data_IF_022168937778
#
_entry.id   IF_022168937778
#
_cell.length_a   1.000
_cell.length_b   1.000
_cell.length_c   1.000
_cell.angle_alpha   90.00
_cell.angle_beta   90.00
_cell.angle_gamma   90.00
#
_symmetry.space_group_name_H-M   'P 1'
#
loop_
_entity.id
_entity.type
_entity.pdbx_description
1 polymer ?
#
# COMPACT_ATOMS: atom_id res chain seq x y z
N UNK A 1 -15.26 0.12 -4.48
CA UNK A 1 -13.74 0.92 -4.31
C UNK A 1 -13.90 0.99 -2.37
N UNK A 2 -12.57 0.71 -2.12
CA UNK A 2 -12.60 1.22 -0.69
C UNK A 2 -11.64 2.32 -0.99
N UNK A 3 -12.03 3.18 -0.08
CA UNK A 3 -11.47 4.40 0.11
C UNK A 3 -10.97 4.99 0.97
N UNK A 4 -10.46 4.22 1.98
CA UNK A 4 -9.88 4.29 3.22
C UNK A 4 -8.74 3.71 3.61
N UNK A 5 -7.79 4.35 2.91
CA UNK A 5 -6.34 3.37 3.04
C UNK A 5 -6.06 3.25 4.19
N UNK A 6 -6.15 4.40 5.45
CA UNK A 6 -5.45 3.86 6.88
C UNK A 6 -6.55 2.69 7.76
N UNK A 7 -7.54 2.09 7.03
CA UNK A 7 -8.13 1.13 7.50
C UNK A 7 -8.20 -0.10 6.90
N UNK A 8 -8.42 -0.02 5.84
CA UNK A 8 -8.49 -1.53 5.19
C UNK A 8 -7.33 -2.05 4.85
N UNK A 9 -6.71 -3.28 5.87
CA UNK A 9 -5.94 -4.04 5.62
C UNK A 9 -5.39 -4.48 4.46
N UNK A 10 -6.00 -4.99 3.65
CA UNK A 10 -5.37 -4.61 1.88
C UNK A 10 -4.80 -3.78 1.53
N UNK A 11 -4.36 -2.75 2.29
CA UNK A 11 -3.59 -1.74 1.33
C UNK A 11 -2.10 -2.06 2.10
N UNK A 12 -1.93 -2.55 3.34
CA UNK A 12 -0.64 -3.23 4.39
C UNK A 12 -0.23 -4.03 3.57
N UNK A 13 -0.95 -4.82 2.48
CA UNK A 13 0.00 -6.05 1.66
C UNK A 13 1.68 -5.00 0.66
N UNK A 14 0.75 -3.83 0.25
CA UNK A 14 2.04 -2.82 -0.27
C UNK A 14 3.15 -2.77 0.67
N UNK A 15 3.14 -2.19 2.12
CA UNK A 15 3.93 -2.25 2.94
C UNK A 15 4.66 -3.53 3.05
N UNK A 16 3.76 -4.78 3.53
CA UNK A 16 4.08 -5.65 3.49
C UNK A 16 5.34 -6.91 2.87
N UNK A 17 4.86 -6.36 1.53
CA UNK A 17 5.55 -7.28 0.34
C UNK A 17 6.83 -6.30 -0.07
N UNK A 18 6.95 -4.66 -0.02
CA UNK A 18 7.77 -3.91 -0.48
C UNK A 18 8.96 -3.94 0.90
N UNK A 19 8.59 -4.71 1.88
CA UNK A 19 9.70 -4.63 3.40
C UNK A 19 9.95 -5.90 3.74
N UNK A 20 9.69 -7.06 2.78
CA UNK A 20 10.03 -8.62 3.03
C UNK A 20 11.27 -8.73 1.73
N UNK A 21 12.49 -8.69 2.19
CA UNK A 21 13.40 -8.54 1.84
C UNK A 21 14.03 -9.52 1.52
N UNK A 22 13.70 -11.12 3.02
CA UNK A 22 14.09 -12.24 2.20
C UNK A 22 13.31 -12.86 1.97
N UNK A 23 11.74 -12.83 1.47
CA UNK A 23 11.07 -13.79 1.30
C UNK A 23 10.08 -14.15 2.41
N UNK A 24 9.98 -14.16 3.72
CA UNK A 24 9.87 -14.63 4.74
C UNK A 24 8.21 -14.59 4.88
N UNK A 25 7.81 -13.37 4.33
CA UNK A 25 6.11 -13.00 4.04
C UNK A 25 5.60 -14.21 3.32
N UNK A 26 6.42 -13.96 2.10
CA UNK A 26 5.80 -14.80 0.72
C UNK A 26 5.94 -16.44 1.52
N UNK A 27 7.00 -16.84 1.66
CA UNK A 27 7.22 -18.23 2.17
C UNK A 27 6.36 -18.42 3.83
N UNK A 28 5.65 -17.80 4.63
CA UNK A 28 5.00 -18.12 5.32
C UNK A 28 3.58 -17.89 4.89
N UNK A 29 2.61 -16.85 4.24
CA UNK A 29 1.39 -17.19 4.14
C UNK A 29 1.09 -17.46 2.40
N UNK A 30 2.08 -16.54 1.29
CA UNK A 30 1.67 -16.71 -0.06
C UNK A 30 1.92 -18.53 -0.75
N UNK A 31 2.88 -19.48 0.29
CA UNK A 31 3.48 -20.32 -0.85
C UNK A 31 2.18 -21.59 0.57
N UNK A 32 2.09 -21.24 1.43
CA UNK A 32 0.69 -22.26 1.86
C UNK A 32 0.02 -22.44 1.36
N UNK A 33 -0.65 -21.59 0.44
CA UNK A 33 -1.59 -21.65 -0.43
C UNK A 33 -1.81 -21.56 -1.87
N UNK A 34 -0.45 -21.64 -2.60
CA UNK A 34 -0.09 -21.47 -3.97
C UNK A 34 -0.56 -20.53 -4.15
N UNK A 35 -0.33 -19.23 -3.67
CA UNK A 35 0.02 -18.15 -4.52
C UNK A 35 0.69 -17.17 -4.46
N UNK A 36 2.36 -17.84 -4.84
CA UNK A 36 3.28 -17.10 -4.78
C UNK A 36 3.72 -16.27 -5.85
N UNK A 37 3.26 -16.69 -7.00
CA UNK A 37 3.21 -16.04 -8.22
C UNK A 37 2.38 -14.31 -8.03
N UNK A 38 1.33 -14.74 -7.59
CA UNK A 38 0.81 -13.36 -7.74
C UNK A 38 1.79 -12.03 -6.49
N UNK A 39 2.23 -13.05 -5.26
CA UNK A 39 3.64 -11.62 -4.39
C UNK A 39 4.30 -11.31 -5.38
N UNK A 40 5.21 -12.37 -6.21
CA UNK A 40 6.08 -11.90 -7.12
C UNK A 40 5.81 -10.90 -7.81
N UNK A 41 4.34 -11.11 -8.51
CA UNK A 41 4.03 -9.79 -9.56
C UNK A 41 4.34 -8.56 -8.44
N UNK A 42 3.15 -8.57 -7.56
CA UNK A 42 3.06 -7.32 -6.99
C UNK A 42 4.11 -6.84 -6.39
N UNK A 43 5.00 -7.40 -5.85
CA UNK A 43 5.98 -6.73 -5.54
C UNK A 43 7.66 -6.64 -6.77
N UNK A 44 7.07 -7.01 -7.81
CA UNK A 44 8.37 -6.77 -9.19
C UNK A 44 7.32 -5.51 -9.90
N UNK A 45 5.72 -5.06 -9.48
CA UNK A 45 4.76 -4.24 -10.00
C UNK A 45 5.01 -2.93 -8.76
N UNK A 46 4.80 -3.07 -7.78
CA UNK A 46 5.61 -2.01 -6.60
C UNK A 46 6.79 -1.36 -7.07
N UNK A 47 7.79 -2.27 -7.64
CA UNK A 47 9.10 -1.59 -7.67
C UNK A 47 9.06 -1.08 -9.22
N UNK A 48 8.30 -1.14 -9.74
CA UNK A 48 7.99 -0.58 -11.09
C UNK A 48 7.26 0.66 -11.04
N UNK A 49 6.17 1.22 -10.27
CA UNK A 49 5.44 1.89 -10.13
C UNK A 49 6.68 3.17 -9.20
N UNK A 50 7.49 2.21 -8.73
CA UNK A 50 8.48 3.32 -7.54
C UNK A 50 9.77 4.17 -8.22
N UNK A 51 9.60 3.35 -9.49
CA UNK A 51 10.97 4.06 -10.02
C UNK A 51 10.80 5.00 -10.95
N UNK A 52 11.56 5.96 -11.46
CA UNK A 52 11.20 7.08 -12.28
C UNK A 52 12.49 6.78 -13.22
N UNK A 53 12.11 7.24 -14.64
CA UNK A 53 12.68 7.77 -16.39
C UNK A 53 12.65 6.41 -16.72
N UNK A 54 13.81 6.26 -17.17
CA UNK A 54 13.68 5.18 -19.03
C UNK A 54 13.15 3.59 -18.99
N UNK A 55 13.56 3.33 -17.86
CA UNK A 55 13.38 2.09 -17.90
C UNK A 55 12.23 1.37 -17.47
N UNK A 56 11.36 2.44 -17.41
CA UNK A 56 10.01 2.31 -17.07
C UNK A 56 9.18 0.78 -18.33
N UNK A 57 9.09 0.98 -19.23
CA UNK A 57 9.34 0.38 -20.23
C UNK A 57 9.48 -0.97 -20.59
N UNK A 58 10.80 -1.61 -20.18
CA UNK A 58 11.53 -2.61 -20.15
C UNK A 58 11.21 -3.54 -19.25
N UNK A 59 10.51 -2.84 -17.87
CA UNK A 59 10.59 -3.46 -16.49
C UNK A 59 8.68 -4.11 -16.86
N UNK A 60 8.09 -3.12 -17.30
CA UNK A 60 6.48 -3.35 -17.59
C UNK A 60 6.58 -4.33 -18.79
N UNK A 61 7.41 -4.34 -19.83
CA UNK A 61 7.54 -5.37 -20.47
C UNK A 61 7.67 -6.94 -19.99
N UNK A 62 8.82 -6.89 -18.94
CA UNK A 62 9.32 -7.78 -18.07
C UNK A 62 8.16 -8.78 -17.67
N UNK A 63 7.46 -7.63 -16.66
CA UNK A 63 6.45 -7.97 -16.04
C UNK A 63 5.16 -8.79 -17.22
N UNK A 64 4.45 -7.72 -17.79
CA UNK A 64 3.57 -8.62 -18.73
C UNK A 64 4.21 -9.72 -19.50
N UNK A 65 5.52 -10.24 -19.68
CA UNK A 65 5.80 -11.58 -20.23
C UNK A 65 5.93 -12.73 -19.17
N UNK A 66 6.73 -12.02 -18.07
CA UNK A 66 6.61 -13.40 -16.43
C UNK A 66 5.45 -13.54 -16.31
N UNK A 67 4.34 -12.39 -15.96
CA UNK A 67 3.03 -12.87 -14.92
C UNK A 67 1.88 -12.74 -16.02
N UNK A 68 1.41 -11.98 -17.11
CA UNK A 68 0.63 -11.56 -17.61
C UNK A 68 0.25 -12.17 -18.88
N UNK A 69 1.03 -12.97 -19.32
CA UNK A 69 0.85 -13.76 -20.52
C UNK A 69 0.86 -15.42 -20.45
N UNK A 70 -0.54 -15.48 -21.44
CA UNK A 70 -0.80 -16.87 -21.23
C UNK A 70 0.70 -18.07 -21.49
N UNK A 71 0.48 -18.97 -20.83
CA UNK A 71 1.70 -19.68 -20.94
C UNK A 71 2.90 -19.76 -20.28
N UNK A 72 3.03 -18.44 -19.59
CA UNK A 72 3.99 -18.28 -18.37
C UNK A 72 3.90 -19.33 -17.28
N UNK A 73 5.04 -19.63 -17.02
CA UNK A 73 4.89 -20.65 -15.71
C UNK A 73 4.88 -19.80 -14.59
N UNK A 74 4.96 -18.63 -14.31
CA UNK A 74 4.72 -17.56 -13.56
C UNK A 74 3.05 -16.54 -13.70
N UNK A 75 2.66 -17.49 -15.07
CA UNK A 75 1.22 -16.76 -15.01
C UNK A 75 0.53 -16.46 -13.97
N UNK A 76 -0.07 -15.50 -13.40
CA UNK A 76 -1.24 -14.46 -12.06
C UNK A 76 -2.31 -15.00 -12.66
N UNK A 77 -3.46 -15.75 -12.12
CA UNK A 77 -4.85 -15.76 -12.48
C UNK A 77 -5.65 -14.57 -11.84
N UNK A 78 -5.79 -13.48 -13.01
CA UNK A 78 -6.21 -12.70 -13.46
C UNK A 78 -7.36 -12.89 -14.44
N UNK A 79 -8.69 -11.97 -14.62
CA UNK A 79 -9.55 -12.08 -15.60
C UNK A 79 -8.84 -11.49 -17.23
N UNK A 80 -10.10 -12.42 -18.15
CA UNK A 80 -9.66 -11.47 -19.30
C UNK A 80 -9.87 -10.49 -19.56
N UNK A 81 -10.61 -9.72 -18.80
CA UNK A 81 -10.76 -8.23 -19.27
C UNK A 81 -9.41 -7.29 -18.46
N UNK A 82 -8.88 -7.64 -17.50
CA UNK A 82 -7.92 -7.50 -16.38
C UNK A 82 -6.75 -7.47 -17.32
N UNK A 83 -6.19 -8.76 -18.00
CA UNK A 83 -5.40 -8.65 -19.16
C UNK A 83 -5.58 -7.97 -20.46
N UNK A 84 -6.38 -8.00 -21.20
CA UNK A 84 -6.86 -7.25 -21.92
C UNK A 84 -6.51 -5.47 -21.84
N UNK A 85 -7.15 -4.93 -20.60
CA UNK A 85 -7.18 -3.75 -20.49
C UNK A 85 -5.55 -3.27 -19.65
N UNK A 86 -4.72 -4.03 -19.60
CA UNK A 86 -3.47 -3.74 -18.77
C UNK A 86 -2.73 -3.96 -20.21
N UNK A 87 -2.56 -4.95 -21.14
CA UNK A 87 -1.79 -4.53 -22.35
C UNK A 87 -2.10 -3.74 -23.52
N UNK A 88 -3.42 -3.22 -23.29
CA UNK A 88 -3.90 -2.28 -24.45
C UNK A 88 -3.05 -0.82 -23.60
N UNK A 89 -3.36 -0.92 -22.32
CA UNK A 89 -2.72 0.60 -21.05
C UNK A 89 -1.03 0.36 -21.59
N UNK A 90 -0.38 -0.97 -21.29
CA UNK A 90 1.28 -0.82 -21.76
C UNK A 90 1.53 -0.77 -23.60
N UNK A 91 0.75 -0.90 -24.61
CA UNK A 91 0.40 -1.06 -25.68
C UNK A 91 0.28 0.87 -26.27
N UNK A 92 -0.42 1.26 -25.61
CA UNK A 92 -0.26 2.48 -25.66
C UNK A 92 0.96 3.63 -24.74
N UNK A 93 1.25 2.87 -24.07
CA UNK A 93 2.64 3.72 -23.22
C UNK A 93 3.82 3.26 -24.58
N UNK A 94 3.72 2.23 -25.03
CA UNK A 94 5.53 1.86 -25.92
C UNK A 94 4.78 2.95 -27.46
N UNK A 95 3.77 3.22 -27.55
CA UNK A 95 3.48 4.36 -28.71
C UNK A 95 3.80 5.20 -28.48
N UNK A 96 3.76 5.60 -27.34
CA UNK A 96 3.89 7.15 -26.44
C UNK A 96 2.50 8.33 -26.35
N UNK A 97 1.05 7.07 -26.77
CA UNK A 97 -0.15 7.63 -26.35
C UNK A 97 -0.47 7.77 -25.13
N UNK A 98 0.20 6.98 -24.12
CA UNK A 98 -0.15 6.80 -22.64
C UNK A 98 1.26 7.63 -21.97
N UNK A 99 0.98 8.80 -21.18
CA UNK A 99 2.48 9.04 -19.56
C UNK A 99 2.82 7.76 -18.75
N UNK A 100 4.06 7.99 -18.40
CA UNK A 100 4.43 7.55 -17.08
C UNK A 100 3.07 7.21 -15.81
N UNK A 101 2.56 8.53 -15.76
CA UNK A 101 1.42 8.61 -14.49
C UNK A 101 0.47 7.76 -15.30
N UNK A 102 -0.55 7.55 -16.36
CA UNK A 102 -0.94 7.08 -16.76
C UNK A 102 -0.76 5.43 -16.84
N UNK A 103 0.14 5.05 -17.20
CA UNK A 103 0.30 3.55 -17.22
C UNK A 103 0.56 3.46 -15.68
N UNK A 104 1.25 4.21 -14.88
CA UNK A 104 1.23 3.78 -13.01
C UNK A 104 0.13 3.50 -12.72
N UNK A 105 -0.83 4.17 -12.98
CA UNK A 105 -2.45 4.50 -12.79
C UNK A 105 -2.97 3.06 -13.21
N UNK A 106 -2.48 2.37 -14.42
CA UNK A 106 -3.81 1.41 -14.95
C UNK A 106 -2.81 0.01 -14.24
N UNK A 107 -1.24 0.00 -13.79
CA UNK A 107 -0.24 -1.21 -13.18
C UNK A 107 -1.12 -1.03 -11.81
N UNK A 108 -0.93 0.34 -10.69
CA UNK A 108 -1.81 0.06 -9.43
C UNK A 108 -3.44 -0.44 -9.80
N UNK A 109 -3.92 -0.67 -10.37
CA UNK A 109 -5.47 -0.48 -10.83
C UNK A 109 -5.67 -2.00 -10.42
N UNK A 110 -4.68 -2.95 -11.58
CA UNK A 110 -4.13 -4.35 -11.47
C UNK A 110 -3.74 -5.32 -10.20
N UNK A 111 -2.88 -4.11 -9.58
CA UNK A 111 -2.49 -4.55 -8.08
C UNK A 111 -3.20 -4.56 -7.56
N UNK A 112 -4.17 -3.53 -7.11
CA UNK A 112 -5.17 -3.56 -6.56
C UNK A 112 -6.68 -4.48 -6.08
N UNK A 113 -6.78 -5.00 -8.04
CA UNK A 113 -7.62 -5.91 -7.87
C UNK A 113 -6.83 -7.43 -7.01
N UNK A 114 -5.75 -7.89 -7.26
CA UNK A 114 -4.79 -8.57 -7.07
C UNK A 114 -4.79 -9.12 -5.29
N UNK A 115 -4.36 -8.06 -5.20
CA UNK A 115 -4.53 -7.44 -3.19
C UNK A 115 -5.80 -7.70 -2.91
N UNK A 116 -6.99 -7.48 -3.53
CA UNK A 116 -7.76 -8.18 -2.66
C UNK A 116 -7.95 -9.86 -2.92
N UNK A 117 -8.02 -10.11 -4.05
CA UNK A 117 -7.94 -11.68 -3.97
C UNK A 117 -6.71 -11.93 -3.07
N UNK A 118 -5.80 -11.75 -2.77
CA UNK A 118 -4.78 -12.16 -2.47
C UNK A 118 -5.31 -12.31 -0.64
N UNK A 119 -5.55 -10.91 -0.25
CA UNK A 119 -6.14 -10.61 0.98
C UNK A 119 -7.43 -11.59 1.33
N UNK A 120 -8.76 -11.77 0.52
CA UNK A 120 -9.74 -12.74 0.63
C UNK A 120 -9.37 -14.26 1.06
N UNK A 121 -7.86 -14.81 -0.01
CA UNK A 121 -7.72 -16.30 0.17
C UNK A 121 -6.62 -16.44 1.50
N UNK A 122 -6.14 -15.36 2.23
CA UNK A 122 -5.17 -14.99 2.95
C UNK A 122 -5.56 -15.04 4.57
N UNK A 123 -6.72 -14.00 4.66
CA UNK A 123 -7.42 -13.40 5.88
C UNK A 123 -7.79 -14.11 6.93
N UNK A 124 -8.13 -15.85 6.24
CA UNK A 124 -8.38 -16.59 7.52
C UNK A 124 -7.10 -17.76 7.60
N UNK A 125 -6.00 -17.35 7.19
CA UNK A 125 -4.74 -17.86 7.61
C UNK A 125 -4.13 -16.81 8.91
N UNK A 126 -3.83 -18.36 10.27
CA UNK A 126 -3.46 -17.98 11.38
C UNK A 126 -2.28 -16.76 11.37
N UNK A 127 -2.60 -16.02 11.83
CA UNK A 127 -1.66 -14.85 12.44
C UNK A 127 -1.32 -14.05 10.70
N UNK A 128 -1.85 -14.08 9.83
CA UNK A 128 -1.65 -13.33 8.81
C UNK A 128 -1.78 -11.70 9.25
N UNK A 129 -3.86 -11.40 9.68
CA UNK A 129 -3.99 -10.62 9.84
C UNK A 129 -3.20 -9.49 10.77
N UNK A 130 -2.73 -10.03 11.89
CA UNK A 130 -1.56 -9.81 13.14
C UNK A 130 -0.64 -9.95 12.43
N UNK A 131 0.04 -10.31 11.33
CA UNK A 131 1.50 -9.86 10.73
C UNK A 131 1.14 -8.40 9.69
N UNK A 132 0.10 -8.65 8.96
CA UNK A 132 -0.39 -7.33 8.62
C UNK A 132 -0.19 -5.76 9.77
N UNK A 133 -1.18 -6.20 10.37
CA UNK A 133 -1.28 -4.94 11.36
C UNK A 133 0.06 -4.39 11.71
N UNK A 134 1.05 -5.63 12.25
CA UNK A 134 2.52 -4.74 12.85
C UNK A 134 2.71 -3.55 11.63
N UNK A 135 2.29 -3.75 10.14
CA UNK A 135 2.83 -2.67 9.41
C UNK A 135 1.98 -1.28 9.54
N UNK A 136 0.98 -1.70 9.78
CA UNK A 136 0.23 -0.17 10.74
C UNK A 136 0.54 0.86 11.91
N UNK A 137 1.24 -0.25 12.58
CA UNK A 137 1.82 0.25 13.49
C UNK A 137 3.72 1.18 13.55
N UNK A 138 4.09 0.37 12.55
CA UNK A 138 5.31 1.22 12.08
C UNK A 138 4.58 2.78 11.43
N UNK A 139 3.79 2.28 10.42
CA UNK A 139 3.11 3.90 9.64
C UNK A 139 2.99 5.05 10.51
N UNK A 140 2.02 4.79 11.57
CA UNK A 140 1.73 5.54 12.72
C UNK A 140 3.05 5.83 13.74
N UNK A 141 3.28 5.36 13.84
CA UNK A 141 4.81 5.31 15.27
C UNK A 141 5.77 6.88 13.81
N UNK A 142 5.67 6.70 12.64
CA UNK A 142 6.57 7.43 11.86
C UNK A 142 6.01 8.97 11.38
N UNK A 143 4.36 8.60 11.64
CA UNK A 143 3.92 10.23 11.77
C UNK A 143 3.84 11.28 13.02
N UNK A 144 4.01 10.34 13.63
CA UNK A 144 4.03 10.92 15.29
C UNK A 144 5.48 10.86 15.48
N UNK A 145 6.44 11.94 15.27
CA UNK A 145 7.50 12.58 15.82
C UNK A 145 6.76 14.08 16.47
N UNK A 146 6.63 14.38 17.90
CA UNK A 146 6.12 15.80 17.91
C UNK A 146 7.35 16.60 18.15
N UNK A 147 7.41 17.65 17.02
CA UNK A 147 8.56 18.38 16.79
C UNK A 147 8.35 19.01 18.37
N UNK A 148 10.22 19.09 18.63
CA UNK A 148 10.17 19.04 19.86
C UNK A 148 10.05 20.81 19.92
N UNK A 149 8.93 20.70 21.41
CA UNK A 149 8.78 22.38 21.69
C UNK A 149 9.83 23.08 21.69
N UNK A 150 10.02 24.27 20.67
CA UNK A 150 10.89 25.19 21.01
C UNK A 150 11.40 25.44 22.08
N UNK A 151 12.60 25.84 22.93
CA UNK A 151 13.04 26.16 24.02
C UNK A 151 12.23 27.19 24.47
N UNK A 152 11.69 28.00 24.82
CA UNK A 152 10.88 29.02 25.21
C UNK A 152 12.21 29.88 25.91
N UNK A 153 12.84 30.72 25.74
CA UNK A 153 13.93 31.77 25.93
C UNK A 153 13.16 32.50 27.52
N UNK A 154 13.48 32.38 28.60
CA UNK A 154 13.32 32.77 29.67
C UNK A 154 12.23 34.40 29.59
N UNK A 155 10.92 34.27 30.56
CA UNK A 155 10.24 35.27 30.75
C UNK A 155 10.02 35.48 32.53
N UNK A 156 10.70 36.82 33.04
CA UNK A 156 10.29 37.23 34.58
C UNK A 156 8.99 37.27 34.81
N UNK A 157 8.87 36.14 36.21
CA UNK A 157 7.67 36.48 37.22
C UNK A 157 7.25 37.48 37.35
N UNK A 158 6.16 37.57 37.27
CA UNK A 158 5.24 38.16 38.47
C UNK A 158 3.54 38.06 37.77
N UNK A 159 2.74 37.11 38.78
CA UNK A 159 1.64 36.94 39.21
C UNK A 159 1.37 38.31 39.65
N UNK A 160 -0.17 38.29 39.72
CA UNK A 160 -0.90 37.96 40.52
C UNK A 160 -2.30 37.21 39.86
N UNK A 161 -2.75 36.19 41.01
CA UNK A 161 -4.17 35.50 41.05
C UNK A 161 -5.00 36.09 40.24
N UNK A 162 -6.27 35.49 39.65
CA UNK A 162 -7.48 35.05 40.09
C UNK A 162 -8.13 34.30 39.31
N UNK A 163 -8.59 33.35 40.20
CA UNK A 163 -9.90 32.53 40.54
C UNK A 163 -10.42 31.61 39.12
N UNK A 164 -10.18 29.80 39.60
CA UNK A 164 -11.00 28.92 39.39
C UNK A 164 -12.28 29.12 38.23
N UNK A 165 -11.82 28.27 37.39
CA UNK A 165 -12.89 27.21 37.30
C UNK A 165 -12.51 25.55 36.99
N UNK A 166 -12.56 24.63 37.41
CA UNK A 166 -12.24 23.41 36.79
C UNK A 166 -13.26 23.31 35.98
N UNK A 167 -12.80 22.91 34.79
CA UNK A 167 -13.47 21.57 33.94
C UNK A 167 -12.70 20.51 33.47
N UNK A 168 -13.35 19.52 33.76
CA UNK A 168 -12.85 18.07 33.15
C UNK A 168 -13.21 17.61 32.27
N UNK A 169 -12.98 17.49 30.97
CA UNK A 169 -14.15 16.56 29.67
C UNK A 169 -13.38 15.40 29.84
N UNK A 170 -13.54 14.27 29.68
CA UNK A 170 -13.65 13.03 29.17
C UNK A 170 -15.01 12.29 28.45
N UNK A 171 -14.58 12.43 26.83
CA UNK A 171 -15.64 11.79 26.17
C UNK A 171 -16.36 12.70 26.07
N UNK A 172 -16.72 13.03 24.52
CA UNK A 172 -17.43 13.82 23.99
C UNK A 172 -16.78 15.16 22.88
N UNK A 173 -16.94 13.97 21.28
CA UNK A 173 -17.36 15.18 20.42
C UNK A 173 -18.25 14.50 19.43
N UNK A 174 -19.34 14.99 19.62
CA UNK A 174 -20.42 14.84 18.34
C UNK A 174 -19.91 15.46 17.30
N UNK A 175 -20.36 14.65 16.45
CA UNK A 175 -20.33 14.92 14.82
C UNK A 175 -21.65 15.04 14.15
N UNK A 176 -21.73 16.63 14.29
CA UNK A 176 -22.76 17.12 12.52
C UNK A 176 -21.98 18.61 12.70
N UNK A 177 -21.98 18.95 11.48
CA UNK A 177 -22.49 19.12 9.97
C UNK A 177 -21.41 19.70 9.14
N UNK A 178 -21.53 19.51 8.32
CA UNK A 178 -22.09 19.89 6.64
C UNK A 178 -22.23 18.73 5.67
#
# INVERSE_FOLDING_TARGET
>A
MCTHKRICKCHFLESAITSDTNEGFKKKFFDEIQTGEHYLFLRDAYRSIAKEGNDLRSTLGTIASTYINVDSPFEINITASERSSFKESYDSFCEGEYTEVQIKASVRSLCTSIERFCYENLAHIDGFDTYLESFNKETISQEYRPEKAAEQEDLPANAPENQVDKQVCYKGVCCTLF
#
